data_IF_483345062143
#
_entry.id   IF_483345062143
#
_cell.length_a   1.000
_cell.length_b   1.000
_cell.length_c   1.000
_cell.angle_alpha   90.00
_cell.angle_beta   90.00
_cell.angle_gamma   90.00
#
_symmetry.space_group_name_H-M   'P 1'
#
loop_
_entity.id
_entity.type
_entity.pdbx_description
1 polymer ?
#
# COMPACT_ATOMS: atom_id res chain seq x y z
N UNK A 1 -4.60 -34.80 9.90
CA UNK A 1 -3.58 -34.66 9.58
C UNK A 1 -3.17 -32.80 8.72
N UNK A 2 -2.79 -32.00 9.57
CA UNK A 2 -3.05 -30.64 8.88
C UNK A 2 -1.29 -30.39 8.10
N UNK A 3 -1.41 -30.39 6.72
CA UNK A 3 -0.48 -30.42 5.46
C UNK A 3 0.56 -29.00 6.43
N UNK A 4 1.88 -29.26 6.43
CA UNK A 4 2.67 -28.12 6.80
C UNK A 4 3.19 -27.73 5.27
N UNK A 5 2.13 -26.80 4.89
CA UNK A 5 2.47 -26.23 3.68
C UNK A 5 3.90 -25.24 3.93
N UNK A 6 5.27 -26.04 4.01
CA UNK A 6 6.41 -25.04 3.82
C UNK A 6 6.13 -23.68 3.21
N UNK A 7 5.63 -22.31 3.74
CA UNK A 7 5.40 -21.25 3.15
C UNK A 7 6.53 -21.02 2.27
N UNK A 8 6.68 -20.78 0.94
CA UNK A 8 7.68 -20.46 0.08
C UNK A 8 8.64 -19.17 0.27
N UNK A 9 10.00 -18.95 0.45
CA UNK A 9 10.08 -17.17 0.81
C UNK A 9 9.82 -16.46 -0.49
N UNK A 10 9.82 -15.12 0.30
CA UNK A 10 9.05 -14.24 -0.87
C UNK A 10 10.14 -14.15 -1.87
N UNK A 11 9.32 -14.22 -3.76
CA UNK A 11 10.19 -14.22 -4.73
C UNK A 11 9.64 -12.89 -5.40
N UNK A 12 10.17 -12.10 -5.80
CA UNK A 12 10.38 -10.84 -6.04
C UNK A 12 10.42 -10.93 -7.97
N UNK A 13 10.63 -11.98 -8.47
CA UNK A 13 10.63 -12.03 -10.40
C UNK A 13 8.95 -12.97 -9.76
N UNK A 14 8.19 -13.56 -9.11
CA UNK A 14 6.83 -13.93 -9.53
C UNK A 14 5.83 -13.10 -9.22
N UNK A 15 6.50 -12.33 -7.95
CA UNK A 15 5.20 -11.09 -7.50
C UNK A 15 4.97 -9.77 -7.85
N UNK A 16 6.08 -9.51 -8.72
CA UNK A 16 6.66 -8.38 -8.85
C UNK A 16 5.43 -7.88 -10.13
N UNK A 17 5.28 -6.16 -10.25
CA UNK A 17 4.29 -6.40 -11.16
C UNK A 17 2.71 -6.61 -11.18
N UNK A 18 2.41 -7.13 -10.03
CA UNK A 18 1.38 -7.68 -9.79
C UNK A 18 0.09 -6.34 -9.64
N UNK A 19 -1.27 -6.85 -9.49
CA UNK A 19 -2.16 -5.30 -9.10
C UNK A 19 -2.06 -4.72 -8.32
N UNK A 20 -1.29 -4.84 -7.04
CA UNK A 20 -0.75 -4.03 -5.42
C UNK A 20 0.69 -3.17 -5.96
N UNK A 21 1.18 -3.94 -6.50
CA UNK A 21 2.34 -2.90 -7.18
C UNK A 21 2.13 -1.80 -7.85
N UNK A 22 1.25 -2.08 -9.07
CA UNK A 22 0.82 -1.35 -10.33
C UNK A 22 0.19 -0.63 -9.10
N UNK A 23 -1.07 -0.72 -8.06
CA UNK A 23 -1.63 0.42 -7.62
C UNK A 23 -1.10 1.29 -6.91
N UNK A 24 -0.21 0.82 -5.96
CA UNK A 24 1.36 1.25 -5.05
C UNK A 24 2.00 1.96 -5.89
N UNK A 25 2.59 1.77 -6.87
CA UNK A 25 3.08 2.75 -7.73
C UNK A 25 2.58 4.03 -8.50
N UNK A 26 1.58 3.87 -8.52
CA UNK A 26 0.81 4.48 -9.34
C UNK A 26 0.40 5.74 -8.40
N UNK A 27 -0.20 5.46 -7.24
CA UNK A 27 -0.52 6.41 -6.12
C UNK A 27 1.15 6.89 -5.94
N UNK A 28 1.81 6.23 -5.91
CA UNK A 28 3.03 6.94 -5.17
C UNK A 28 3.57 7.99 -5.95
N UNK A 29 3.24 8.04 -7.52
CA UNK A 29 4.31 8.98 -8.46
C UNK A 29 2.70 9.84 -8.49
N UNK A 30 1.70 9.91 -8.22
CA UNK A 30 0.95 10.65 -8.44
C UNK A 30 0.61 11.72 -6.75
N UNK A 31 1.05 11.10 -6.03
CA UNK A 31 1.52 12.06 -4.76
C UNK A 31 3.07 12.94 -5.02
N UNK A 32 4.12 11.98 -5.41
CA UNK A 32 5.12 12.40 -5.83
C UNK A 32 4.99 13.70 -6.94
N UNK A 33 4.42 13.85 -7.87
CA UNK A 33 4.08 14.21 -8.94
C UNK A 33 3.80 16.02 -8.03
N UNK A 34 2.62 16.29 -6.89
CA UNK A 34 2.24 17.35 -6.54
C UNK A 34 2.64 17.80 -5.40
N UNK A 35 3.71 17.03 -4.82
CA UNK A 35 4.06 17.23 -3.31
C UNK A 35 5.55 17.54 -3.54
N UNK A 36 6.22 16.85 -4.62
CA UNK A 36 7.90 17.39 -5.06
C UNK A 36 8.03 18.63 -5.46
N UNK A 37 6.57 18.91 -6.21
CA UNK A 37 6.88 20.19 -7.27
C UNK A 37 6.59 21.36 -6.46
N UNK A 38 6.23 21.48 -4.71
CA UNK A 38 6.01 22.05 -3.76
C UNK A 38 7.14 22.90 -3.16
N UNK A 39 7.87 21.74 -3.51
CA UNK A 39 9.26 21.86 -2.67
C UNK A 39 10.40 22.65 -3.17
N UNK A 40 10.35 23.70 -2.96
CA UNK A 40 11.36 24.69 -3.56
C UNK A 40 12.72 24.52 -3.31
N UNK A 41 13.26 23.84 -1.97
CA UNK A 41 14.38 23.24 -2.18
C UNK A 41 14.74 21.75 -2.44
N UNK A 42 15.25 21.25 -1.47
CA UNK A 42 15.97 19.83 -1.64
C UNK A 42 14.81 19.14 -0.98
N UNK A 43 14.42 18.11 -1.89
CA UNK A 43 13.61 17.00 -1.07
C UNK A 43 14.19 15.74 -0.84
N UNK A 44 13.76 15.20 0.13
CA UNK A 44 14.54 13.90 1.13
C UNK A 44 12.63 13.06 1.12
N UNK A 45 13.35 12.16 -0.06
CA UNK A 45 12.29 10.50 0.13
C UNK A 45 13.09 9.44 0.79
N UNK A 46 12.10 8.85 1.71
CA UNK A 46 12.93 8.15 2.41
C UNK A 46 12.38 6.67 2.04
N UNK A 47 12.82 5.25 1.56
CA UNK A 47 12.19 4.05 1.91
C UNK A 47 12.95 3.52 2.83
N UNK A 48 11.61 2.15 3.56
CA UNK A 48 12.15 1.39 4.77
C UNK A 48 12.34 0.36 4.16
N UNK A 49 11.98 -0.19 3.20
CA UNK A 49 12.18 -1.44 2.18
C UNK A 49 12.23 -1.61 1.00
N UNK A 50 13.37 -1.36 0.72
CA UNK A 50 13.60 -0.86 -0.87
C UNK A 50 13.85 -2.22 -1.50
N UNK A 51 13.99 -3.24 -1.72
CA UNK A 51 13.72 -4.36 -2.41
C UNK A 51 14.91 -4.34 -3.65
N UNK A 52 14.61 -4.95 -4.77
CA UNK A 52 16.13 -4.93 -5.23
C UNK A 52 15.77 -3.72 -6.61
N UNK A 53 14.77 -3.25 -6.71
CA UNK A 53 14.94 -1.98 -7.49
C UNK A 53 14.61 -1.88 -8.77
N UNK A 54 15.22 -3.52 -9.77
CA UNK A 54 14.55 -4.20 -10.64
C UNK A 54 13.75 -5.58 -10.12
N UNK A 55 13.11 -6.29 -11.21
CA UNK A 55 12.94 -7.43 -11.33
C UNK A 55 12.46 -8.01 -12.51
N UNK A 56 13.08 -9.10 -12.55
CA UNK A 56 12.66 -10.06 -14.08
C UNK A 56 11.53 -10.77 -13.61
N UNK A 57 10.65 -10.36 -14.88
CA UNK A 57 9.58 -11.51 -14.67
C UNK A 57 9.71 -12.47 -15.07
N UNK A 58 8.82 -13.76 -14.43
CA UNK A 58 8.97 -14.55 -15.11
C UNK A 58 7.93 -15.09 -15.83
N UNK A 59 7.57 -15.93 -16.67
CA UNK A 59 6.60 -16.31 -17.65
C UNK A 59 5.36 -16.63 -16.99
N UNK A 60 5.35 -17.17 -15.76
CA UNK A 60 4.37 -17.54 -14.77
C UNK A 60 4.02 -16.39 -13.51
N UNK A 61 4.40 -15.30 -13.66
CA UNK A 61 4.43 -14.67 -12.64
C UNK A 61 3.32 -13.60 -12.52
N UNK A 62 2.63 -13.17 -11.63
CA UNK A 62 1.41 -12.11 -11.39
C UNK A 62 1.55 -11.03 -11.62
N UNK A 63 2.24 -10.48 -12.46
CA UNK A 63 2.92 -9.14 -13.44
C UNK A 63 1.25 -8.94 -14.27
N UNK A 64 1.29 -10.49 -15.06
CA UNK A 64 -0.25 -11.23 -16.28
C UNK A 64 -1.20 -10.09 -15.83
N UNK A 65 -1.61 -9.81 -14.10
CA UNK A 65 -3.20 -9.42 -13.68
C UNK A 65 -2.66 -8.02 -13.28
N UNK A 66 -1.42 -7.60 -13.15
CA UNK A 66 -0.94 -6.71 -13.21
C UNK A 66 -0.88 -5.72 -13.98
N UNK A 67 0.18 -5.11 -14.74
CA UNK A 67 1.25 -4.64 -15.58
C UNK A 67 0.72 -4.93 -16.81
N UNK A 68 0.52 -6.35 -16.79
CA UNK A 68 0.60 -7.16 -18.06
C UNK A 68 -0.99 -6.70 -18.49
N UNK A 69 -1.60 -6.46 -17.85
CA UNK A 69 -3.09 -5.75 -18.52
C UNK A 69 -3.05 -4.00 -19.48
N UNK A 70 -1.84 -3.94 -19.34
CA UNK A 70 -1.29 -2.73 -20.11
C UNK A 70 -0.35 -2.90 -21.07
N UNK A 71 0.18 -3.96 -21.29
CA UNK A 71 0.87 -3.72 -22.30
C UNK A 71 0.31 -3.80 -24.18
N UNK A 72 -0.57 -4.15 -24.39
CA UNK A 72 -1.33 -4.05 -25.43
C UNK A 72 -1.49 -2.47 -25.51
N UNK A 73 -1.22 -1.18 -25.19
CA UNK A 73 -1.03 0.10 -25.34
C UNK A 73 -2.61 0.28 -25.69
N UNK A 74 -4.05 -0.33 -25.46
CA UNK A 74 -4.87 0.59 -25.64
C UNK A 74 -5.69 0.90 -24.20
N UNK A 75 -5.29 0.65 -23.19
CA UNK A 75 -6.11 1.67 -21.95
C UNK A 75 -6.13 3.11 -22.03
N UNK A 76 -7.05 3.61 -21.79
CA UNK A 76 -7.19 5.09 -21.95
C UNK A 76 -6.47 5.81 -20.55
N UNK A 77 -5.61 5.11 -19.68
CA UNK A 77 -4.49 5.52 -18.46
C UNK A 77 -3.22 5.98 -18.75
N UNK A 78 -2.43 5.51 -19.91
CA UNK A 78 -1.59 5.24 -20.39
C UNK A 78 -0.73 6.99 -20.64
N UNK A 79 -1.37 7.93 -20.39
CA UNK A 79 -0.81 8.83 -19.83
C UNK A 79 -0.38 9.38 -18.93
N UNK A 80 -0.73 8.61 -17.61
CA UNK A 80 -0.18 8.23 -16.53
C UNK A 80 1.54 8.52 -16.55
N UNK A 81 2.37 9.28 -15.89
CA UNK A 81 3.75 9.36 -15.35
C UNK A 81 4.31 7.48 -15.43
N UNK A 82 3.82 6.50 -14.26
CA UNK A 82 4.05 5.91 -14.17
C UNK A 82 4.61 4.52 -15.48
N UNK A 83 3.36 4.87 -16.23
CA UNK A 83 3.12 3.79 -17.08
C UNK A 83 4.06 4.28 -18.55
N UNK A 84 4.51 5.21 -18.83
CA UNK A 84 6.04 6.15 -19.43
C UNK A 84 6.83 5.65 -19.00
N UNK A 85 7.05 5.12 -18.03
CA UNK A 85 8.37 4.78 -16.79
C UNK A 85 8.36 3.52 -16.79
N UNK A 86 7.18 2.36 -16.86
CA UNK A 86 7.32 1.37 -16.80
C UNK A 86 7.29 0.27 -18.17
N UNK A 87 6.61 1.15 -18.63
CA UNK A 87 6.32 0.25 -20.06
C UNK A 87 7.33 -0.06 -21.16
N UNK A 88 8.19 0.86 -21.48
CA UNK A 88 9.53 0.39 -21.91
C UNK A 88 10.27 -0.43 -21.84
N UNK A 89 10.60 -0.67 -20.01
CA UNK A 89 11.51 -1.44 -19.30
C UNK A 89 10.68 -3.15 -19.77
N UNK A 90 9.33 -3.18 -19.46
CA UNK A 90 8.91 -4.67 -19.79
C UNK A 90 9.08 -4.72 -20.93
N UNK A 91 8.55 -3.58 -22.06
CA UNK A 91 8.79 -4.57 -23.67
C UNK A 91 9.58 -4.73 -23.96
N UNK A 92 10.86 -4.22 -23.37
CA UNK A 92 12.58 -4.52 -24.18
C UNK A 92 12.57 -6.03 -23.38
N UNK A 93 12.97 -6.38 -22.05
CA UNK A 93 13.41 -7.12 -21.32
C UNK A 93 12.40 -7.40 -20.43
N UNK A 94 10.96 -7.69 -20.20
CA UNK A 94 10.18 -8.01 -19.03
C UNK A 94 11.05 -7.65 -17.86
N UNK A 95 11.42 -6.32 -17.61
CA UNK A 95 11.72 -5.70 -16.54
C UNK A 95 10.97 -5.00 -15.77
N UNK A 96 10.60 -5.22 -14.58
CA UNK A 96 9.93 -4.11 -13.88
C UNK A 96 10.48 -3.46 -12.96
N UNK A 97 10.02 -2.34 -12.57
CA UNK A 97 10.45 -1.03 -11.76
C UNK A 97 9.98 -0.92 -10.36
N UNK A 98 10.99 -1.08 -9.38
CA UNK A 98 10.17 -1.31 -7.92
C UNK A 98 10.37 0.53 -7.89
N UNK A 99 9.59 0.53 -6.77
CA UNK A 99 9.07 2.53 -6.08
C UNK A 99 10.32 3.16 -6.05
N UNK A 100 11.51 2.93 -5.38
CA UNK A 100 12.50 3.65 -5.40
C UNK A 100 13.04 4.46 -6.90
N UNK A 101 13.33 3.39 -7.82
CA UNK A 101 13.44 3.19 -9.01
C UNK A 101 12.46 3.89 -10.08
N UNK A 102 11.11 3.96 -9.72
CA UNK A 102 10.22 4.75 -10.27
C UNK A 102 10.23 6.07 -9.71
N UNK A 103 10.33 6.52 -8.75
CA UNK A 103 10.00 7.66 -7.83
C UNK A 103 11.85 8.69 -8.16
N UNK A 104 12.97 8.17 -8.40
CA UNK A 104 14.48 8.24 -9.01
C UNK A 104 13.62 8.51 -10.33
N UNK A 105 13.91 8.39 -11.18
CA UNK A 105 13.54 8.44 -12.42
C UNK A 105 12.20 9.73 -12.75
N UNK A 106 11.14 9.10 -11.99
CA UNK A 106 10.29 10.52 -11.99
C UNK A 106 10.63 11.55 -11.53
N UNK A 107 11.43 12.10 -10.42
CA UNK A 107 11.88 12.88 -10.31
C UNK A 107 13.08 13.95 -10.84
N UNK A 108 13.65 13.01 -11.67
CA UNK A 108 14.63 13.73 -12.57
C UNK A 108 13.82 13.73 -13.93
N UNK A 109 12.97 13.36 -14.31
CA UNK A 109 12.37 13.78 -15.66
C UNK A 109 11.09 14.71 -15.75
N UNK A 110 11.03 15.17 -14.38
CA UNK A 110 10.29 16.88 -13.92
C UNK A 110 10.92 17.64 -13.82
N UNK A 111 12.32 17.29 -13.69
CA UNK A 111 13.45 18.43 -13.38
C UNK A 111 13.39 18.79 -12.27
N UNK A 112 12.73 17.74 -11.01
CA UNK A 112 13.55 18.07 -10.23
C UNK A 112 15.23 17.92 -9.56
N UNK A 113 15.81 18.23 -10.10
CA UNK A 113 17.16 17.97 -9.51
C UNK A 113 17.94 18.11 -8.33
N UNK A 114 17.55 18.92 -7.47
CA UNK A 114 17.55 18.62 -6.20
C UNK A 114 16.76 17.78 -4.89
N UNK A 115 16.79 16.85 -5.43
CA UNK A 115 16.69 15.89 -4.23
C UNK A 115 17.38 14.54 -3.92
N UNK A 116 16.75 14.03 -2.92
CA UNK A 116 17.82 12.73 -2.31
C UNK A 116 16.62 11.48 -2.11
N UNK A 117 17.59 10.38 -2.42
CA UNK A 117 16.84 8.78 -1.45
C UNK A 117 17.43 8.43 -0.68
N UNK A 118 16.87 8.28 0.06
CA UNK A 118 17.64 7.15 1.50
C UNK A 118 16.39 5.96 1.36
N UNK A 119 17.24 5.12 0.96
CA UNK A 119 16.76 3.73 0.95
C UNK A 119 17.45 2.34 1.83
N UNK A 120 16.62 1.50 2.45
CA UNK A 120 16.76 0.81 3.38
C UNK A 120 16.43 -0.68 2.91
N UNK A 121 17.39 -1.44 3.24
CA UNK A 121 17.14 -2.77 3.13
C UNK A 121 18.14 -3.62 4.31
N UNK A 122 17.96 -4.66 4.25
CA UNK A 122 18.72 -5.89 5.56
C UNK A 122 18.95 -6.87 4.29
N UNK A 123 18.03 -7.58 3.49
CA UNK A 123 18.61 -8.83 2.60
C UNK A 123 19.40 -8.25 1.94
N UNK A 124 20.91 -9.35 2.40
CA UNK A 124 21.97 -9.45 1.43
C UNK A 124 22.21 -9.71 -0.04
N UNK A 125 21.27 -10.06 -0.37
CA UNK A 125 20.90 -10.40 -1.67
C UNK A 125 20.62 -9.31 -2.60
N UNK A 126 18.95 -8.75 -1.89
CA UNK A 126 18.53 -7.53 -2.22
C UNK A 126 18.68 -6.51 -2.62
N UNK A 127 20.58 -6.48 -1.18
CA UNK A 127 20.66 -5.23 -0.87
C UNK A 127 22.74 -5.32 -1.96
N UNK A 128 22.79 -6.59 -3.07
CA UNK A 128 23.63 -6.44 -4.05
C UNK A 128 22.76 -6.37 -4.95
N UNK A 129 21.75 -6.80 -5.16
CA UNK A 129 21.25 -6.49 -6.47
C UNK A 129 20.47 -5.02 -6.60
N UNK A 130 20.30 -4.32 -5.64
CA UNK A 130 19.75 -2.71 -5.16
C UNK A 130 20.77 -1.79 -5.45
N UNK A 131 22.44 -2.58 -5.36
CA UNK A 131 23.45 -1.53 -5.20
C UNK A 131 23.91 -1.57 -6.77
N UNK A 132 23.87 -2.94 -7.78
CA UNK A 132 23.65 -3.02 -9.03
C UNK A 132 23.08 -1.86 -9.32
N UNK A 133 22.10 -1.95 -8.98
CA UNK A 133 20.61 -1.55 -9.78
C UNK A 133 21.10 0.15 -9.81
N UNK A 134 21.48 0.64 -8.71
CA UNK A 134 22.19 2.01 -8.55
C UNK A 134 23.07 2.45 -9.38
N UNK A 135 23.81 1.68 -10.07
CA UNK A 135 25.67 1.56 -10.10
C UNK A 135 25.25 1.82 -11.81
N UNK A 136 24.14 0.48 -12.53
CA UNK A 136 24.17 0.76 -13.31
C UNK A 136 23.24 1.71 -14.36
N UNK A 137 22.28 2.50 -13.41
CA UNK A 137 21.18 3.22 -13.38
C UNK A 137 22.33 4.83 -13.27
N UNK A 138 23.60 4.82 -13.00
CA UNK A 138 24.29 6.01 -12.51
C UNK A 138 23.18 6.37 -11.38
N UNK A 139 22.53 6.14 -10.46
CA UNK A 139 21.52 6.64 -9.52
C UNK A 139 22.49 7.20 -8.17
N UNK A 140 23.56 6.66 -8.04
CA UNK A 140 24.07 7.02 -7.38
C UNK A 140 24.26 8.84 -6.43
N UNK A 141 24.12 9.66 -7.70
CA UNK A 141 24.03 11.17 -7.11
C UNK A 141 22.65 11.38 -6.39
N UNK A 142 21.62 10.49 -6.13
CA UNK A 142 20.32 10.59 -5.51
C UNK A 142 20.33 9.74 -4.85
N UNK A 143 20.86 8.82 -5.01
CA UNK A 143 20.36 7.43 -4.12
C UNK A 143 21.31 6.84 -3.13
N UNK A 144 20.96 7.03 -1.74
CA UNK A 144 21.95 5.96 -0.50
C UNK A 144 21.38 5.06 -0.43
N UNK A 145 22.13 3.87 -0.77
CA UNK A 145 21.34 2.54 0.28
C UNK A 145 21.80 2.44 1.40
N UNK A 146 21.42 2.01 2.55
CA UNK A 146 21.44 2.07 3.70
C UNK A 146 21.15 0.01 4.23
N UNK A 147 22.34 -0.25 4.56
CA UNK A 147 22.09 -2.08 5.06
C UNK A 147 21.38 -2.03 6.43
N UNK A 148 20.50 -1.76 6.63
CA UNK A 148 19.74 -1.48 7.80
C UNK A 148 18.34 -1.73 7.65
N UNK A 149 17.88 -2.28 9.01
CA UNK A 149 16.60 -2.42 9.17
C UNK A 149 15.60 -1.26 8.83
N UNK A 150 14.88 -0.55 7.91
CA UNK A 150 14.03 0.53 7.75
C UNK A 150 12.70 0.71 8.81
N UNK A 151 13.30 -0.13 9.63
CA UNK A 151 12.11 0.14 10.68
C UNK A 151 13.21 1.04 12.05
N UNK A 152 14.00 0.25 12.05
CA UNK A 152 15.49 1.11 13.57
C UNK A 152 15.87 2.39 12.40
N UNK A 153 16.18 2.27 10.98
CA UNK A 153 16.42 3.92 10.75
C UNK A 153 15.26 4.63 10.60
N UNK A 154 13.85 4.12 10.88
CA UNK A 154 12.89 5.82 10.94
C UNK A 154 12.59 6.19 12.36
N UNK A 155 13.36 5.14 13.60
CA UNK A 155 13.82 5.59 14.92
C UNK A 155 14.86 6.70 15.02
N UNK A 156 15.18 6.56 14.06
CA UNK A 156 16.92 7.35 13.99
C UNK A 156 17.08 8.55 13.24
N UNK A 157 15.62 8.51 12.39
CA UNK A 157 15.90 9.48 10.99
C UNK A 157 14.97 10.80 11.85
N UNK A 158 15.88 12.29 11.22
CA UNK A 158 15.72 13.13 12.10
C UNK A 158 14.32 14.35 11.32
N UNK A 159 14.36 14.28 10.26
CA UNK A 159 13.48 14.51 9.57
C UNK A 159 13.26 13.78 7.55
N UNK A 160 12.34 13.68 7.35
CA UNK A 160 12.20 13.58 5.84
C UNK A 160 10.93 14.20 5.23
N UNK A 161 11.12 14.73 3.74
CA UNK A 161 9.73 15.27 3.36
C UNK A 161 8.93 14.54 2.56
N UNK A 162 8.86 13.02 2.12
CA UNK A 162 8.54 12.11 2.04
C UNK A 162 8.84 10.57 2.46
N UNK A 163 7.54 9.72 3.21
CA UNK A 163 8.71 8.07 3.16
C UNK A 163 7.63 7.15 3.07
N UNK A 164 7.98 6.33 2.39
CA UNK A 164 7.31 5.06 2.19
C UNK A 164 7.46 4.04 2.76
N UNK A 165 6.61 3.18 3.46
CA UNK A 165 6.73 1.90 4.16
C UNK A 165 6.09 0.95 3.79
N UNK A 166 7.09 -0.23 3.22
CA UNK A 166 6.75 -1.14 2.27
C UNK A 166 7.35 -2.44 2.71
N UNK A 167 6.50 -3.05 3.75
CA UNK A 167 6.77 -4.23 4.53
C UNK A 167 6.20 -5.48 3.69
N UNK A 168 7.24 -6.39 3.93
CA UNK A 168 6.96 -7.81 3.70
C UNK A 168 5.55 -8.46 4.30
N UNK A 169 4.81 -8.14 5.40
CA UNK A 169 3.86 -8.19 6.18
C UNK A 169 4.64 -9.97 6.80
N UNK A 170 5.10 -10.40 5.78
CA UNK A 170 5.43 -11.96 6.46
C UNK A 170 7.00 -12.00 6.15
N UNK A 171 7.37 -12.75 7.28
CA UNK A 171 8.76 -12.90 7.41
C UNK A 171 8.82 -14.01 6.80
N UNK A 172 9.99 -14.61 6.57
CA UNK A 172 10.62 -15.67 5.91
C UNK A 172 10.35 -16.66 6.55
N UNK A 173 10.17 -16.86 7.58
CA UNK A 173 9.93 -18.23 8.64
C UNK A 173 8.35 -17.84 9.28
N UNK A 174 7.60 -17.17 8.66
CA UNK A 174 5.86 -17.04 8.89
C UNK A 174 5.64 -16.86 9.99
N UNK A 175 6.65 -16.45 11.33
CA UNK A 175 6.28 -16.58 12.69
C UNK A 175 5.62 -15.11 12.90
N UNK A 176 6.01 -14.37 12.60
CA UNK A 176 5.34 -12.61 12.65
C UNK A 176 4.78 -11.78 11.29
N UNK A 177 3.24 -11.49 11.87
CA UNK A 177 3.01 -10.41 11.32
C UNK A 177 3.60 -8.85 11.67
N UNK A 178 3.98 -8.54 10.88
CA UNK A 178 4.82 -7.45 10.85
C UNK A 178 3.64 -5.91 11.23
N UNK A 179 2.45 -6.41 11.60
CA UNK A 179 1.25 -5.54 11.69
C UNK A 179 2.02 -4.26 13.15
N UNK A 180 2.28 -5.00 13.91
CA UNK A 180 2.87 -4.43 15.21
C UNK A 180 4.54 -3.09 14.88
N UNK A 181 5.25 -3.66 14.12
CA UNK A 181 5.78 -2.77 13.86
C UNK A 181 5.51 -1.68 12.94
N UNK A 182 4.67 -2.14 11.90
CA UNK A 182 3.78 -1.21 10.99
C UNK A 182 3.01 -0.01 11.83
N UNK A 183 2.52 -0.39 12.96
CA UNK A 183 1.72 0.17 13.63
C UNK A 183 2.75 1.37 14.43
N UNK A 184 3.84 0.79 15.11
CA UNK A 184 4.85 1.64 15.58
C UNK A 184 6.05 2.47 14.38
N UNK A 185 5.91 2.06 13.03
CA UNK A 185 6.23 2.79 12.59
C UNK A 185 5.40 4.25 11.62
N UNK A 186 4.15 3.87 11.81
CA UNK A 186 3.14 4.90 11.51
C UNK A 186 3.11 6.07 12.65
N UNK A 187 3.58 5.60 14.14
CA UNK A 187 3.42 6.63 14.88
C UNK A 187 4.83 7.70 14.78
N UNK A 188 5.81 6.72 14.32
CA UNK A 188 7.08 7.67 13.92
C UNK A 188 6.91 7.87 12.77
N UNK A 189 6.54 7.70 11.43
CA UNK A 189 6.38 8.97 10.27
C UNK A 189 5.47 9.94 10.38
N UNK A 190 4.31 9.91 11.31
CA UNK A 190 3.72 11.08 11.72
C UNK A 190 4.45 12.40 12.25
N UNK A 191 5.72 12.14 13.14
CA UNK A 191 6.36 12.74 13.32
C UNK A 191 7.68 13.37 12.62
N UNK A 192 8.21 12.72 12.03
CA UNK A 192 9.22 12.86 11.03
C UNK A 192 9.14 13.59 9.71
N UNK A 193 7.61 13.24 9.26
CA UNK A 193 7.28 13.07 7.72
C UNK A 193 5.98 14.17 7.86
N UNK A 194 5.72 15.47 6.56
CA UNK A 194 4.59 15.57 6.59
C UNK A 194 3.76 14.88 5.55
N UNK A 195 4.26 14.16 4.51
CA UNK A 195 3.72 13.51 3.88
C UNK A 195 4.38 11.94 4.13
N UNK A 196 3.60 11.10 3.85
CA UNK A 196 3.51 9.63 4.00
C UNK A 196 2.97 8.67 3.94
N UNK A 197 3.61 7.63 3.53
CA UNK A 197 2.57 6.57 2.61
C UNK A 197 2.73 5.07 3.20
N UNK A 198 2.06 4.36 3.59
CA UNK A 198 2.15 2.84 4.07
C UNK A 198 1.34 2.02 3.43
N UNK A 199 2.29 1.01 2.82
CA UNK A 199 1.54 -0.30 2.05
C UNK A 199 1.06 -1.04 2.86
N UNK A 200 -0.12 -1.61 2.70
CA UNK A 200 -0.84 -2.77 3.54
C UNK A 200 -1.49 -3.90 2.78
N UNK A 201 -1.48 -5.77 3.06
CA UNK A 201 -1.76 -6.26 2.37
C UNK A 201 -2.76 -6.30 2.86
N UNK A 202 -4.44 -6.67 1.92
CA UNK A 202 -5.86 -7.11 2.94
C UNK A 202 -6.17 -8.90 2.51
N UNK A 203 -6.09 -9.77 3.51
CA UNK A 203 -6.43 -10.68 4.04
C UNK A 203 -7.80 -11.05 4.39
N UNK A 204 -7.94 -10.51 5.41
CA UNK A 204 -9.41 -9.80 5.83
C UNK A 204 -9.73 -8.49 6.17
N UNK A 205 -10.99 -8.29 5.96
CA UNK A 205 -11.95 -6.38 6.12
C UNK A 205 -11.11 -5.95 7.77
N UNK A 206 -10.77 -6.61 8.33
CA UNK A 206 -11.00 -5.50 9.70
C UNK A 206 -8.89 -5.41 9.96
N UNK A 207 -7.97 -6.25 9.35
CA UNK A 207 -6.73 -6.42 9.31
C UNK A 207 -5.87 -4.75 9.45
N UNK A 208 -6.84 -4.07 8.60
CA UNK A 208 -6.02 -2.55 8.70
C UNK A 208 -7.16 -1.45 9.61
N UNK A 209 -8.24 -1.88 10.21
CA UNK A 209 -8.99 -0.71 11.11
C UNK A 209 -7.76 -0.46 12.22
N UNK A 210 -6.97 -0.61 12.97
CA UNK A 210 -6.48 0.09 13.89
C UNK A 210 -5.47 0.84 13.36
N UNK A 211 -4.73 0.56 12.11
CA UNK A 211 -4.04 1.68 11.36
C UNK A 211 -4.92 2.42 10.87
N UNK A 212 -5.82 2.75 10.29
CA UNK A 212 -6.83 3.65 9.68
C UNK A 212 -7.17 4.45 10.39
N UNK A 213 -7.54 4.18 12.00
CA UNK A 213 -7.84 4.82 13.32
C UNK A 213 -6.96 5.64 13.47
N UNK A 214 -5.63 5.03 13.89
CA UNK A 214 -4.49 5.57 14.09
C UNK A 214 -4.25 6.60 13.29
N UNK A 215 -4.34 6.51 11.88
CA UNK A 215 -3.46 7.60 10.93
C UNK A 215 -3.76 9.28 11.06
N UNK A 216 -5.39 9.09 11.08
CA UNK A 216 -5.71 10.63 11.19
C UNK A 216 -5.89 10.79 9.29
N UNK A 217 -5.36 10.13 8.86
CA UNK A 217 -5.51 10.51 6.73
C UNK A 217 -6.71 9.27 6.26
N UNK A 218 -6.31 8.73 5.24
CA UNK A 218 -7.42 8.40 4.16
C UNK A 218 -6.33 7.00 4.15
N UNK A 219 -7.16 5.46 3.85
CA UNK A 219 -6.85 4.20 3.18
C UNK A 219 -7.13 4.21 1.77
N UNK A 220 -6.49 4.24 0.69
CA UNK A 220 -6.82 3.42 -0.52
C UNK A 220 -6.28 2.84 -1.00
N UNK A 221 -8.15 1.48 -1.00
CA UNK A 221 -7.75 0.47 -1.13
C UNK A 221 -8.19 0.14 -2.57
N UNK A 222 -7.81 -1.18 -3.03
CA UNK A 222 -7.92 -2.06 -4.45
C UNK A 222 -8.73 -3.65 -3.73
N UNK A 223 -9.44 -4.06 -4.21
CA UNK A 223 -9.50 -4.96 -3.97
C UNK A 223 -10.39 -5.93 -4.59
N UNK A 224 -9.95 -7.34 -5.11
CA UNK A 224 -9.80 -7.97 -6.67
C UNK A 224 -10.30 -9.54 -6.02
N UNK A 225 -10.44 -9.69 -4.85
CA UNK A 225 -10.54 -11.50 -4.50
C UNK A 225 -11.66 -11.63 -3.03
N UNK A 226 -12.78 -10.56 -3.26
CA UNK A 226 -13.45 -10.77 -1.91
C UNK A 226 -13.83 -12.10 -1.28
N UNK A 227 -14.16 -13.23 -1.78
CA UNK A 227 -14.79 -14.64 -1.74
C UNK A 227 -13.64 -15.72 -2.00
N UNK A 228 -12.08 -14.99 -1.40
CA UNK A 228 -11.02 -15.90 -1.56
C UNK A 228 -10.97 -16.39 -0.04
N UNK A 229 -10.03 -17.51 0.12
CA UNK A 229 -9.86 -18.09 1.53
C UNK A 229 -9.08 -17.11 2.42
N UNK A 230 -9.13 -16.71 4.01
CA UNK A 230 -8.50 -15.88 4.59
C UNK A 230 -7.06 -16.02 4.17
N UNK A 231 -6.61 -16.92 4.14
CA UNK A 231 -5.00 -16.86 3.69
C UNK A 231 -4.55 -16.31 2.07
N UNK A 232 -5.26 -16.37 1.75
CA UNK A 232 -5.16 -15.67 0.12
C UNK A 232 -5.12 -13.80 -0.03
N UNK A 233 -4.10 -13.21 -0.47
CA UNK A 233 -4.40 -11.52 -0.32
C UNK A 233 -5.80 -11.63 -1.28
N UNK A 234 -6.90 -10.66 -0.48
CA UNK A 234 -8.00 -10.19 -1.44
C UNK A 234 -7.69 -9.17 -1.77
N UNK A 235 -6.71 -7.87 -1.51
CA UNK A 235 -6.41 -6.78 -1.95
C UNK A 235 -4.92 -6.25 -1.10
N UNK A 236 -5.25 -4.76 -1.42
CA UNK A 236 -3.92 -4.21 -0.63
C UNK A 236 -4.64 -2.46 -0.67
N UNK A 237 -4.15 -2.10 0.64
CA UNK A 237 -4.11 -0.82 0.65
C UNK A 237 -2.73 0.19 0.97
N UNK A 238 -3.22 1.75 0.20
CA UNK A 238 -2.09 2.71 0.69
C UNK A 238 -2.94 3.72 1.75
N UNK A 239 -2.41 3.60 3.18
CA UNK A 239 -2.55 4.54 4.06
C UNK A 239 -1.41 5.66 4.11
N UNK A 240 -2.42 7.23 3.86
CA UNK A 240 -1.40 7.85 3.63
C UNK A 240 -1.96 9.24 4.48
N UNK A 241 -0.96 10.16 5.12
CA UNK A 241 -1.52 11.44 5.44
C UNK A 241 -2.57 12.60 5.34
N UNK A 242 -2.94 12.99 5.70
CA UNK A 242 -4.43 14.30 5.25
C UNK A 242 -4.06 14.81 4.32
N UNK A 243 -2.25 15.44 3.94
CA UNK A 243 -2.35 15.63 2.87
C UNK A 243 -2.17 15.33 1.29
N UNK A 244 -1.63 14.10 1.66
CA UNK A 244 -1.28 13.28 0.77
C UNK A 244 -2.81 12.77 0.17
N UNK A 245 -3.41 12.43 1.18
CA UNK A 245 -4.90 11.52 1.00
C UNK A 245 -5.72 12.88 0.00
N UNK A 246 -5.24 14.04 0.41
CA UNK A 246 -6.49 15.07 -0.45
C UNK A 246 -5.76 15.10 -2.05
N UNK A 247 -4.52 15.07 -2.01
CA UNK A 247 -3.74 15.07 -3.48
C UNK A 247 -4.34 14.30 -4.24
N UNK A 248 -4.69 12.85 -3.86
CA UNK A 248 -5.15 11.67 -4.31
C UNK A 248 -6.59 11.65 -4.69
N UNK A 249 -7.28 11.80 -3.53
CA UNK A 249 -8.53 12.07 -3.75
C UNK A 249 -9.06 12.73 -5.14
N UNK A 250 -8.43 14.07 -5.60
CA UNK A 250 -8.68 14.79 -6.68
C UNK A 250 -8.83 14.02 -7.94
N UNK A 251 -8.16 12.79 -8.08
CA UNK A 251 -8.16 12.18 -8.76
C UNK A 251 -9.16 10.71 -8.85
N UNK A 252 -9.89 10.53 -7.73
CA UNK A 252 -10.58 9.49 -7.55
C UNK A 252 -11.43 8.44 -8.77
N UNK A 253 -11.96 9.40 -10.01
CA UNK A 253 -12.64 8.47 -10.80
C UNK A 253 -11.09 7.79 -11.40
N UNK A 254 -10.49 8.96 -11.65
CA UNK A 254 -9.12 8.19 -12.47
C UNK A 254 -8.58 6.73 -11.94
N UNK A 255 -8.54 6.77 -10.62
CA UNK A 255 -8.22 6.01 -9.68
C UNK A 255 -9.39 4.85 -9.79
N UNK A 256 -10.37 5.00 -9.57
CA UNK A 256 -11.52 4.09 -10.01
C UNK A 256 -11.63 3.17 -11.33
N UNK A 257 -11.01 3.97 -12.56
CA UNK A 257 -11.04 3.26 -13.76
C UNK A 257 -9.80 2.51 -13.66
N UNK A 258 -8.80 2.97 -12.91
CA UNK A 258 -7.65 1.84 -12.91
C UNK A 258 -8.03 0.76 -12.27
N UNK A 259 -8.26 0.73 -10.96
CA UNK A 259 -8.85 -0.53 -10.15
C UNK A 259 -9.77 -1.42 -10.90
N UNK A 260 -10.82 -0.76 -12.35
CA UNK A 260 -11.47 -1.79 -12.74
C UNK A 260 -10.45 -2.69 -13.84
N UNK A 261 -9.74 -1.48 -14.33
CA UNK A 261 -8.96 -2.00 -15.21
C UNK A 261 -7.86 -3.08 -14.78
N UNK A 262 -7.31 -3.35 -13.46
CA UNK A 262 -6.90 -4.40 -12.86
C UNK A 262 -7.68 -5.29 -12.36
N UNK A 263 -8.85 -5.39 -12.09
CA UNK A 263 -9.48 -6.89 -12.26
C UNK A 263 -10.61 -6.28 -10.55
N UNK A 264 -10.05 -4.83 -10.23
CA UNK A 264 -10.50 -4.82 -8.89
C UNK A 264 -11.84 -3.52 -8.51
N UNK A 265 -12.00 -3.26 -7.02
CA UNK A 265 -12.87 -2.43 -7.13
C UNK A 265 -11.71 -1.57 -6.11
N UNK A 266 -12.26 -0.23 -6.23
CA UNK A 266 -11.56 0.66 -5.25
C UNK A 266 -12.24 1.50 -4.14
N UNK A 267 -11.93 0.93 -2.98
CA UNK A 267 -12.17 1.94 -1.74
C UNK A 267 -11.55 2.75 -0.85
N UNK A 268 -12.31 3.84 -0.57
CA UNK A 268 -11.55 4.51 0.38
C UNK A 268 -11.72 4.64 1.84
N UNK A 269 -11.30 4.10 3.04
CA UNK A 269 -11.67 4.36 4.13
C UNK A 269 -10.91 5.52 4.58
N UNK A 270 -11.78 5.80 5.69
CA UNK A 270 -11.41 6.87 6.86
C UNK A 270 -11.61 6.77 8.40
N UNK A 271 -11.24 6.85 9.21
CA UNK A 271 -11.84 7.03 10.81
C UNK A 271 -13.13 7.28 10.76
N UNK A 272 -13.29 8.61 10.02
CA UNK A 272 -14.93 9.19 10.45
C UNK A 272 -15.94 7.94 9.35
N UNK A 273 -15.91 7.10 8.92
CA UNK A 273 -16.40 6.47 8.10
C UNK A 273 -16.99 5.96 8.83
N UNK A 274 -16.48 5.18 9.66
CA UNK A 274 -16.55 4.13 10.49
C UNK A 274 -17.72 4.14 11.89
N UNK A 275 -17.48 5.48 12.32
CA UNK A 275 -18.64 6.18 13.48
C UNK A 275 -20.17 6.23 13.12
N UNK A 276 -20.23 6.65 11.84
CA UNK A 276 -21.77 6.97 11.26
C UNK A 276 -22.76 5.44 11.31
N UNK A 277 -22.13 4.60 10.58
CA UNK A 277 -22.42 3.21 10.20
C UNK A 277 -22.52 2.90 11.64
N UNK A 278 -22.15 2.35 12.86
CA UNK A 278 -22.74 2.56 14.34
C UNK A 278 -23.51 2.94 14.82
N UNK A 279 -23.62 4.32 14.83
CA UNK A 279 -24.33 5.36 15.92
C UNK A 279 -25.52 5.10 14.53
N UNK A 280 -25.99 5.01 12.91
CA UNK A 280 -26.95 4.58 12.37
C UNK A 280 -27.96 2.74 13.38
N UNK A 281 -26.93 2.09 13.41
CA UNK A 281 -27.36 0.83 13.46
C UNK A 281 -27.86 0.67 15.11
N UNK A 282 -27.08 1.56 16.19
CA UNK A 282 -27.35 1.83 17.52
C UNK A 282 -28.67 2.49 17.27
N UNK A 283 -28.73 3.75 16.60
CA UNK A 283 -30.52 4.54 16.64
C UNK A 283 -31.64 3.78 15.76
N UNK A 284 -31.09 2.63 14.93
CA UNK A 284 -32.28 1.49 14.47
C UNK A 284 -32.86 0.54 15.20
N UNK A 285 -31.88 0.41 16.60
CA UNK A 285 -32.12 -0.85 17.48
C UNK A 285 -33.23 0.29 18.67
N UNK A 286 -33.27 1.58 18.86
CA UNK A 286 -33.97 2.37 20.21
C UNK A 286 -34.63 2.27 19.47
N UNK A 287 -35.65 2.30 18.37
CA UNK A 287 -36.59 2.53 17.56
C UNK A 287 -37.71 1.26 17.83
N UNK A 288 -37.49 0.30 18.13
CA UNK A 288 -38.32 -0.77 17.74
C UNK A 288 -38.50 -1.08 19.51
N UNK A 289 -38.77 -0.33 20.66
CA UNK A 289 -38.50 -0.78 21.71
C UNK A 289 -39.59 -0.02 22.69
N UNK A 290 -40.37 1.07 21.95
CA UNK A 290 -41.31 1.75 22.71
C UNK A 290 -42.60 1.87 21.88
N UNK A 291 -43.59 0.85 22.37
CA UNK A 291 -44.99 0.57 21.68
C UNK A 291 -45.27 -0.82 21.99
N UNK A 292 -46.36 -0.52 23.49
CA UNK A 292 -47.46 -1.35 23.74
C UNK A 292 -47.35 -2.33 24.79
N UNK A 293 -47.47 -1.17 26.13
CA UNK A 293 -48.35 -1.87 26.98
C UNK A 293 -50.16 -1.56 27.40
N UNK A 294 -50.17 -2.96 27.22
CA UNK A 294 -51.77 -2.87 28.23
C UNK A 294 -52.47 -4.67 28.42
N UNK A 295 -51.87 -4.99 29.60
CA UNK A 295 -53.04 -5.16 30.51
C UNK A 295 -54.09 -6.52 29.78
N UNK A 296 -54.10 -7.58 30.67
CA UNK A 296 -54.98 -7.93 31.71
C UNK A 296 -54.81 -9.41 32.46
N UNK A 297 -55.07 -9.05 33.32
CA UNK A 297 -54.95 -10.07 34.47
C UNK A 297 -55.39 -11.09 34.13
N UNK A 298 -55.07 -12.57 34.16
CA UNK A 298 -56.18 -13.77 35.04
C UNK A 298 -55.69 -15.07 35.40
N UNK A 299 -55.26 -15.41 36.92
CA UNK A 299 -55.44 -16.67 37.38
C UNK A 299 -54.92 -17.47 37.23
N UNK A 300 -54.04 -18.07 38.12
CA UNK A 300 -53.63 -19.47 38.80
C UNK A 300 -55.07 -20.76 38.86
N UNK A 301 -54.39 -21.84 38.78
CA UNK A 301 -53.27 -22.78 39.14
C UNK A 301 -53.76 -23.99 38.62
N UNK A 302 -53.13 -25.13 39.54
CA UNK A 302 -52.92 -26.40 39.61
C UNK A 302 -52.03 -27.26 38.38
N UNK A 303 -51.00 -28.10 39.14
CA UNK A 303 -50.48 -29.22 39.41
C UNK A 303 -50.49 -30.26 38.35
N UNK A 304 -48.85 -31.41 38.62
CA UNK A 304 -49.06 -32.52 38.30
C UNK A 304 -48.67 -33.36 37.15
N UNK A 305 -47.33 -33.54 36.68
CA UNK A 305 -46.40 -34.64 37.05
C UNK A 305 -45.38 -34.62 36.92
#
# INVERSE_FOLDING_TARGET
>A
MQQNIARRPYNHCRYAGNNGDVWKHVLLLEALSTLAAKSPHSFHYVESHAGPGYARLGENGDWRRGIGRFMDGSAPLLDHPYFNLVLPAMNANFLYKGSWVLATEFLRNVGHLNFKLTIHEVNADTLKMAGSAIRKGQLSPWVKLEPKSGYDALQKLDRADFVLVDPPYRSSDGTADDWDKVAAALVRVKTLSQHWMIWYPIFRRQEPDELIEMSGGKSFELTWADDAPGWVMKGCGLLTDPITSKVLENRRDWFATLAARLGGRMQIRSAASETKTFQNLSATHHIATSGGSNAQLLSNPVDLV
#
